data_IF_721020882026
#
_entry.id   IF_721020882026
#
_cell.length_a   1.000
_cell.length_b   1.000
_cell.length_c   1.000
_cell.angle_alpha   90.00
_cell.angle_beta   90.00
_cell.angle_gamma   90.00
#
_symmetry.space_group_name_H-M   'P 1'
#
loop_
_entity.id
_entity.type
_entity.pdbx_description
1 polymer ?
#
# COMPACT_ATOMS: atom_id res chain seq x y z
N UNK A 1 -12.55 -23.62 5.28
CA UNK A 1 -13.11 -24.03 6.74
C UNK A 1 -12.96 -25.57 6.81
N UNK A 2 -12.38 -26.33 7.79
CA UNK A 2 -12.77 -27.87 7.91
C UNK A 2 -13.87 -27.99 9.42
N UNK A 3 -14.62 -28.81 8.99
CA UNK A 3 -15.48 -29.46 9.91
C UNK A 3 -15.44 -30.66 10.44
N UNK A 4 -15.45 -31.03 12.08
CA UNK A 4 -15.25 -32.66 12.57
C UNK A 4 -16.17 -33.70 11.93
N UNK A 5 -17.37 -33.08 12.21
CA UNK A 5 -18.92 -33.90 11.91
C UNK A 5 -19.35 -33.13 10.72
N UNK A 6 -20.53 -34.03 9.97
CA UNK A 6 -21.20 -33.58 8.86
C UNK A 6 -21.72 -32.68 9.33
N UNK A 7 -21.72 -31.39 8.39
CA UNK A 7 -22.76 -30.60 8.73
C UNK A 7 -24.05 -30.15 7.41
N UNK A 8 -24.76 -29.91 7.85
CA UNK A 8 -25.97 -29.17 6.59
C UNK A 8 -26.38 -27.60 6.75
N UNK A 9 -26.85 -27.36 5.93
CA UNK A 9 -27.79 -26.08 5.40
C UNK A 9 -26.38 -25.06 5.59
N UNK A 10 -25.12 -24.96 4.83
CA UNK A 10 -24.02 -24.19 5.34
C UNK A 10 -24.37 -22.89 4.36
N UNK A 11 -24.91 -21.54 5.27
CA UNK A 11 -24.14 -20.53 4.21
C UNK A 11 -23.39 -19.44 4.97
N UNK A 12 -22.70 -19.00 3.93
CA UNK A 12 -21.79 -18.15 4.19
C UNK A 12 -22.35 -16.58 4.01
N UNK A 13 -21.80 -15.60 4.92
CA UNK A 13 -22.71 -14.25 4.81
C UNK A 13 -21.22 -13.57 4.79
N UNK A 14 -20.82 -12.47 4.03
CA UNK A 14 -19.92 -11.57 3.68
C UNK A 14 -20.24 -10.59 2.63
N UNK A 15 -21.05 -10.02 3.62
CA UNK A 15 -21.65 -8.58 2.90
C UNK A 15 -20.86 -7.20 3.17
N UNK A 16 -19.52 -7.14 4.07
CA UNK A 16 -18.33 -6.67 4.59
C UNK A 16 -17.89 -6.13 3.21
N UNK A 17 -17.94 -6.09 2.01
CA UNK A 17 -17.26 -5.76 1.15
C UNK A 17 -17.68 -4.91 0.72
N UNK A 18 -17.46 -3.20 0.52
CA UNK A 18 -18.15 -2.26 -0.23
C UNK A 18 -18.51 -2.37 -1.83
N UNK A 19 -19.94 -2.50 -2.44
CA UNK A 19 -19.67 -2.77 -3.48
C UNK A 19 -19.45 -1.12 -4.29
N UNK A 20 -19.40 -0.32 -3.30
CA UNK A 20 -18.95 0.94 -3.97
C UNK A 20 -17.30 0.96 -4.19
N UNK A 21 -16.85 0.87 -3.29
CA UNK A 21 -15.01 0.63 -3.28
C UNK A 21 -14.26 -0.46 -4.26
N UNK A 22 -15.44 -1.89 -4.52
CA UNK A 22 -14.77 -3.12 -5.06
C UNK A 22 -16.22 -3.68 -6.08
N UNK A 23 -15.27 -4.32 -7.24
CA UNK A 23 -16.17 -5.27 -8.22
C UNK A 23 -15.70 -6.19 -8.00
N UNK A 24 -16.80 -7.08 -7.91
CA UNK A 24 -16.35 -8.50 -7.85
C UNK A 24 -16.36 -9.18 -9.60
N UNK A 25 -15.06 -9.41 -10.07
CA UNK A 25 -14.62 -9.43 -10.82
C UNK A 25 -14.40 -11.51 -11.79
N UNK A 26 -14.53 -12.42 -10.58
CA UNK A 26 -14.63 -13.49 -11.07
C UNK A 26 -14.68 -14.07 -9.65
N UNK A 27 -14.57 -15.77 -9.77
CA UNK A 27 -14.91 -16.75 -8.65
C UNK A 27 -16.28 -17.20 -8.19
N UNK A 28 -16.39 -17.77 -7.51
CA UNK A 28 -17.26 -18.83 -6.34
C UNK A 28 -18.61 -17.41 -5.75
N UNK A 29 -19.65 -17.66 -6.88
CA UNK A 29 -20.91 -17.00 -5.79
C UNK A 29 -21.91 -17.24 -5.04
N UNK A 30 -21.55 -18.70 -4.96
CA UNK A 30 -22.43 -19.65 -4.40
C UNK A 30 -21.80 -19.40 -2.88
N UNK A 31 -23.04 -18.86 -2.01
CA UNK A 31 -22.80 -18.62 -0.78
C UNK A 31 -23.87 -19.68 0.36
N UNK A 32 -24.09 -20.76 -0.21
CA UNK A 32 -25.14 -21.83 0.33
C UNK A 32 -24.53 -23.23 0.12
N UNK A 33 -24.37 -24.59 0.65
CA UNK A 33 -23.75 -25.61 0.26
C UNK A 33 -25.07 -26.28 1.35
N UNK A 34 -25.63 -27.29 0.90
CA UNK A 34 -26.35 -28.37 1.56
C UNK A 34 -25.74 -29.40 2.47
N UNK A 35 -24.71 -29.62 2.11
CA UNK A 35 -23.83 -30.59 2.88
C UNK A 35 -22.65 -30.62 2.81
N UNK A 36 -21.47 -30.90 4.38
CA UNK A 36 -20.43 -31.09 4.38
C UNK A 36 -20.21 -31.99 5.07
N UNK A 37 -19.26 -33.26 4.40
CA UNK A 37 -18.95 -34.76 5.54
C UNK A 37 -17.65 -33.99 6.01
N UNK A 38 -18.13 -35.08 7.49
CA UNK A 38 -16.66 -34.69 8.52
C UNK A 38 -15.48 -34.85 7.86
N UNK A 39 -14.67 -33.91 8.27
CA UNK A 39 -13.36 -33.75 7.01
C UNK A 39 -13.04 -33.38 6.02
N UNK A 40 -14.13 -32.69 5.79
CA UNK A 40 -14.40 -32.04 4.20
C UNK A 40 -13.74 -30.94 4.86
N UNK A 41 -13.43 -30.42 3.55
CA UNK A 41 -13.16 -28.45 2.99
C UNK A 41 -13.87 -28.52 1.81
N UNK A 42 -14.16 -27.12 2.48
CA UNK A 42 -14.93 -26.12 1.56
C UNK A 42 -14.15 -25.00 1.03
N UNK A 43 -13.80 -24.37 0.13
CA UNK A 43 -13.32 -23.71 -0.62
C UNK A 43 -13.81 -22.55 -1.36
N UNK A 44 -13.93 -21.13 -0.84
CA UNK A 44 -14.91 -20.41 -1.32
C UNK A 44 -13.93 -19.30 -1.82
N UNK A 45 -13.76 -18.86 -2.97
CA UNK A 45 -12.86 -17.71 -3.80
C UNK A 45 -13.75 -16.74 -4.42
N UNK A 46 -13.10 -15.69 -4.21
CA UNK A 46 -13.90 -14.77 -5.45
C UNK A 46 -12.67 -13.70 -5.62
N UNK A 47 -13.02 -13.08 -6.68
CA UNK A 47 -12.24 -12.04 -6.96
C UNK A 47 -12.45 -10.36 -6.96
N UNK A 48 -11.93 -9.58 -6.32
CA UNK A 48 -12.24 -8.09 -6.45
C UNK A 48 -11.37 -7.34 -7.14
N UNK A 49 -11.94 -6.63 -8.03
CA UNK A 49 -10.97 -5.15 -8.29
C UNK A 49 -11.54 -4.04 -8.03
N UNK A 50 -10.70 -3.24 -7.30
CA UNK A 50 -10.42 -1.73 -6.65
C UNK A 50 -11.57 -0.93 -7.79
N UNK A 51 -12.15 0.29 -7.47
CA UNK A 51 -12.65 1.19 -7.67
C UNK A 51 -11.91 2.22 -7.38
N UNK A 52 -11.49 2.42 -5.99
CA UNK A 52 -11.60 3.53 -5.31
C UNK A 52 -10.68 3.21 -4.59
N UNK A 53 -8.87 4.53 -4.32
CA UNK A 53 -7.90 4.21 -3.53
C UNK A 53 -8.34 4.67 -1.88
N UNK A 54 -8.04 3.75 -1.47
CA UNK A 54 -8.19 3.90 0.06
C UNK A 54 -7.59 2.69 0.49
N UNK A 55 -8.11 3.06 2.23
CA UNK A 55 -7.37 1.98 3.39
C UNK A 55 -8.66 0.77 3.61
N UNK A 56 -8.96 -0.19 3.21
CA UNK A 56 -10.24 -0.70 3.13
C UNK A 56 -9.45 -1.62 4.44
N UNK A 57 -11.22 -2.20 5.51
CA UNK A 57 -11.09 -2.92 6.52
C UNK A 57 -12.64 -3.92 6.08
N UNK A 58 -12.43 -5.00 6.31
CA UNK A 58 -13.70 -6.28 5.85
C UNK A 58 -13.88 -6.72 7.80
N UNK A 59 -15.27 -7.00 7.88
CA UNK A 59 -15.37 -7.48 9.12
C UNK A 59 -15.30 -9.18 9.05
N UNK A 60 -15.30 -9.57 9.46
CA UNK A 60 -15.43 -11.29 9.35
C UNK A 60 -16.51 -12.14 9.27
N UNK A 61 -16.03 -12.30 8.18
CA UNK A 61 -17.19 -13.39 7.54
C UNK A 61 -17.60 -14.36 8.55
N UNK A 62 -18.93 -14.68 7.85
CA UNK A 62 -19.59 -15.04 9.06
C UNK A 62 -20.55 -16.78 8.28
N UNK A 63 -19.79 -17.92 8.66
CA UNK A 63 -20.58 -19.14 8.45
C UNK A 63 -21.67 -19.75 9.42
N UNK A 64 -22.32 -20.06 8.88
CA UNK A 64 -23.81 -20.78 9.45
C UNK A 64 -24.35 -21.83 9.23
N UNK A 65 -24.31 -23.16 10.20
CA UNK A 65 -24.35 -24.01 10.08
C UNK A 65 -25.16 -25.19 10.87
N UNK A 66 -26.07 -26.37 10.34
CA UNK A 66 -26.47 -27.40 11.55
C UNK A 66 -25.34 -28.40 11.50
N UNK A 67 -24.96 -28.73 13.14
CA UNK A 67 -24.58 -30.38 13.09
C UNK A 67 -26.07 -30.86 13.29
N UNK A 68 -26.24 -32.22 13.14
CA UNK A 68 -27.08 -32.80 13.79
C UNK A 68 -27.52 -33.48 15.31
N UNK A 69 -25.85 -33.56 15.87
CA UNK A 69 -25.60 -33.97 17.20
C UNK A 69 -26.25 -32.48 18.32
N UNK A 70 -26.47 -31.23 17.56
CA UNK A 70 -26.68 -29.81 18.52
C UNK A 70 -28.00 -29.40 17.73
N UNK A 71 -28.75 -28.92 18.65
CA UNK A 71 -29.89 -28.39 18.36
C UNK A 71 -29.92 -27.05 17.97
N UNK A 72 -28.44 -26.63 18.17
CA UNK A 72 -28.99 -24.92 17.86
C UNK A 72 -27.85 -24.27 16.87
N UNK A 73 -28.86 -23.84 15.86
CA UNK A 73 -27.12 -23.31 14.35
C UNK A 73 -25.90 -22.71 15.21
N UNK A 74 -24.58 -23.44 14.40
CA UNK A 74 -23.52 -23.33 14.87
C UNK A 74 -23.12 -21.95 13.91
N UNK A 75 -22.92 -21.00 14.62
CA UNK A 75 -21.87 -19.89 13.24
C UNK A 75 -19.91 -19.80 13.49
N UNK A 76 -19.83 -19.73 12.66
CA UNK A 76 -17.90 -19.92 12.83
C UNK A 76 -17.93 -18.63 11.63
N UNK A 77 -16.82 -17.89 12.60
CA UNK A 77 -16.24 -16.70 12.06
C UNK A 77 -14.96 -16.70 11.03
N UNK A 78 -14.60 -15.75 10.26
CA UNK A 78 -13.02 -15.96 9.55
C UNK A 78 -12.09 -15.01 10.40
N UNK A 79 -10.91 -15.31 10.23
CA UNK A 79 -10.29 -14.05 10.33
C UNK A 79 -10.41 -13.11 9.91
N UNK A 80 -10.19 -12.47 10.83
CA UNK A 80 -10.38 -10.62 10.19
C UNK A 80 -9.34 -10.25 9.44
N UNK A 81 -9.48 -9.66 8.53
CA UNK A 81 -8.31 -9.11 6.93
C UNK A 81 -7.90 -7.77 7.93
N UNK A 82 -6.24 -7.65 7.89
CA UNK A 82 -5.62 -6.38 8.31
C UNK A 82 -5.74 -5.56 7.56
N UNK A 83 -6.32 -3.79 7.94
CA UNK A 83 -6.54 -3.09 6.82
C UNK A 83 -5.49 -2.85 5.23
N UNK A 84 -6.10 -3.21 4.21
CA UNK A 84 -5.62 -3.38 3.20
C UNK A 84 -5.49 -1.99 2.60
N UNK A 85 -4.22 -1.51 2.70
CA UNK A 85 -3.78 -0.39 2.20
C UNK A 85 -3.69 -0.31 0.22
N UNK A 86 -4.66 0.30 -0.71
CA UNK A 86 -4.43 -0.40 -1.63
C UNK A 86 -4.54 1.01 -2.65
N UNK A 87 -3.51 1.12 -2.41
CA UNK A 87 -2.69 2.38 -3.15
C UNK A 87 -3.44 3.58 -3.15
N UNK A 88 -3.59 3.95 -1.78
CA UNK A 88 -3.87 5.20 -1.04
C UNK A 88 -2.30 5.78 -1.61
N UNK A 89 -2.55 7.69 -2.34
CA UNK A 89 -1.89 7.84 -2.88
C UNK A 89 -0.72 8.28 -1.69
N UNK A 90 0.23 7.61 -1.22
CA UNK A 90 1.39 8.10 0.17
C UNK A 90 1.78 9.23 0.11
N UNK A 91 1.39 10.34 1.07
CA UNK A 91 1.40 11.56 0.85
C UNK A 91 3.21 11.68 0.73
N UNK A 92 3.93 12.54 -0.39
CA UNK A 92 5.13 12.06 -1.20
C UNK A 92 5.99 12.21 0.74
N UNK A 93 6.50 10.95 0.82
CA UNK A 93 7.33 10.69 2.30
C UNK A 93 8.19 11.86 2.03
N UNK A 94 8.56 12.67 3.10
CA UNK A 94 9.15 13.88 3.52
C UNK A 94 10.96 13.93 3.09
N UNK A 95 11.47 13.48 1.94
CA UNK A 95 12.20 13.78 1.34
C UNK A 95 12.51 15.27 1.11
N UNK A 96 11.58 16.29 0.91
CA UNK A 96 11.90 17.49 1.14
C UNK A 96 12.53 17.83 2.88
N UNK A 97 11.99 17.36 3.62
CA UNK A 97 11.94 17.84 5.15
C UNK A 97 13.29 16.68 5.30
N UNK A 98 13.78 15.79 4.91
CA UNK A 98 15.25 14.66 5.13
C UNK A 98 16.32 16.13 4.57
N UNK A 99 16.34 16.54 2.83
CA UNK A 99 16.81 17.27 2.38
C UNK A 99 17.23 18.61 3.05
N UNK A 100 16.26 19.46 3.56
CA UNK A 100 16.18 20.82 4.78
C UNK A 100 16.96 20.34 5.77
N UNK A 101 16.39 19.44 6.37
CA UNK A 101 17.27 18.46 7.88
C UNK A 101 18.96 18.66 7.09
N UNK A 102 19.48 18.10 6.55
CA UNK A 102 20.86 17.54 6.04
C UNK A 102 21.37 19.00 5.20
N UNK A 103 20.88 19.83 4.88
CA UNK A 103 20.97 21.26 4.99
C UNK A 103 20.90 22.16 5.79
N UNK A 104 20.44 22.07 6.60
CA UNK A 104 20.36 22.56 7.82
C UNK A 104 21.73 22.23 8.94
N UNK A 105 22.09 21.31 8.56
CA UNK A 105 23.33 20.08 9.37
C UNK A 105 24.81 20.88 8.60
N UNK A 106 24.48 20.49 7.32
CA UNK A 106 25.67 21.04 6.62
C UNK A 106 25.91 22.11 5.86
N UNK A 107 24.87 23.01 6.05
CA UNK A 107 25.28 23.94 5.04
C UNK A 107 26.41 25.33 5.43
N UNK A 108 26.43 25.35 6.85
CA UNK A 108 27.22 25.92 6.84
C UNK A 108 28.64 25.56 6.36
N UNK A 109 29.10 24.05 6.25
CA UNK A 109 30.15 23.86 5.60
C UNK A 109 30.51 23.40 4.49
N UNK A 110 29.27 23.59 3.88
CA UNK A 110 29.21 23.59 2.65
C UNK A 110 29.52 24.60 2.04
N UNK A 111 28.88 26.10 2.61
CA UNK A 111 29.31 27.10 2.47
C UNK A 111 30.72 27.59 2.23
N UNK A 112 31.47 27.24 3.31
CA UNK A 112 32.92 27.34 3.73
C UNK A 112 34.08 26.76 2.52
N UNK A 113 33.72 25.41 2.13
CA UNK A 113 34.35 24.78 1.46
C UNK A 113 33.53 25.75 0.10
N UNK A 114 32.85 25.92 -0.35
CA UNK A 114 32.68 26.25 -1.59
C UNK A 114 33.31 27.88 -1.99
N UNK A 115 33.13 28.97 -0.71
CA UNK A 115 34.05 29.95 -0.56
C UNK A 115 35.44 29.41 -1.35
N UNK A 116 36.18 29.28 0.04
CA UNK A 116 37.40 28.39 -0.28
C UNK A 116 37.87 27.83 -1.77
N UNK A 117 37.10 27.40 -2.52
CA UNK A 117 36.98 26.54 -4.07
C UNK A 117 37.38 28.30 -5.03
N UNK A 118 35.98 28.82 -4.79
CA UNK A 118 35.75 30.06 -5.73
C UNK A 118 37.16 30.81 -5.26
N UNK A 119 38.08 31.39 -4.28
CA UNK A 119 38.72 31.90 -3.45
C UNK A 119 39.89 31.55 -4.23
N UNK A 120 40.72 30.04 -4.32
CA UNK A 120 41.73 29.65 -4.76
C UNK A 120 41.64 29.71 -6.43
N UNK A 121 39.85 29.38 -6.86
CA UNK A 121 40.29 29.20 -8.42
C UNK A 121 40.00 30.71 -9.13
N UNK A 122 39.97 31.73 -8.09
CA UNK A 122 39.76 33.35 -8.80
C UNK A 122 41.31 34.18 -8.54
N UNK A 123 42.23 33.41 -7.02
CA UNK A 123 43.82 33.57 -7.38
C UNK A 123 44.51 32.77 -7.96
N UNK A 124 44.39 31.58 -8.25
CA UNK A 124 44.82 30.67 -9.38
C UNK A 124 44.44 31.02 -10.97
N UNK A 125 42.99 31.65 -10.85
CA UNK A 125 42.64 31.84 -12.24
C UNK A 125 43.69 33.02 -12.85
N UNK A 126 44.42 32.78 -14.35
CA UNK A 126 45.09 33.38 -14.23
C UNK A 126 43.55 34.84 -15.69
N UNK A 127 43.66 36.31 -14.96
CA UNK A 127 43.06 37.04 -15.37
C UNK A 127 42.89 37.35 -17.29
N UNK A 128 42.39 36.41 -17.95
CA UNK A 128 42.42 36.94 -19.21
C UNK A 128 41.92 38.71 -19.09
N UNK A 129 42.33 39.39 -19.41
CA UNK A 129 42.02 41.22 -19.55
C UNK A 129 41.96 40.67 -20.89
N UNK A 130 40.35 41.25 -21.26
CA UNK A 130 40.20 41.02 -22.91
C UNK A 130 40.41 42.35 -23.07
N UNK A 131 41.62 42.60 -23.72
CA UNK A 131 42.48 43.92 -24.83
C UNK A 131 41.96 43.65 -26.32
N UNK A 132 41.34 43.80 -26.71
CA UNK A 132 41.05 43.70 -28.18
C UNK A 132 40.59 45.25 -28.82
N UNK A 133 42.11 45.95 -28.94
CA UNK A 133 41.64 47.35 -29.48
C UNK A 133 42.80 47.73 -30.27
N UNK A 134 43.34 47.60 -31.28
CA UNK A 134 43.53 47.80 -32.71
C UNK A 134 45.32 48.93 -32.66
N UNK A 135 46.09 48.58 -33.04
CA UNK A 135 47.12 49.24 -33.78
C UNK A 135 46.85 49.78 -34.96
N UNK A 136 47.25 51.59 -34.48
CA UNK A 136 47.86 51.94 -35.75
C UNK A 136 48.56 53.16 -35.39
N UNK A 137 49.45 53.50 -36.08
CA UNK A 137 50.86 53.93 -36.46
C UNK A 137 50.39 55.67 -36.75
N UNK A 138 51.38 56.47 -36.07
CA UNK A 138 51.79 57.71 -36.98
C UNK A 138 53.15 57.46 -37.33
#
# INVERSE_FOLDING_TARGET
>A
MSILWTAYDISLVDDSWLNDAFNVIGGSTSKSWEKLDAGGILSHTFELEVKTKGVFSSEPAVVKFRIPTKAVLQEAYSSPILPLDVLADRPPEKKFEWAKRLLARYGSIISVISIMVLFVYLVASPSKSGAKGSKKRH
#
